data_IF_261625606253
#
_entry.id   IF_261625606253
#
_cell.length_a   1.000
_cell.length_b   1.000
_cell.length_c   1.000
_cell.angle_alpha   90.00
_cell.angle_beta   90.00
_cell.angle_gamma   90.00
#
_symmetry.space_group_name_H-M   'P 1'
#
loop_
_entity.id
_entity.type
_entity.pdbx_description
1 polymer ?
#
# COMPACT_ATOMS: atom_id res chain seq x y z
N UNK A 1 11.62 -16.26 -92.83
CA UNK A 1 12.41 -15.39 -93.64
C UNK A 1 13.23 -13.98 -92.48
N UNK A 2 13.90 -14.09 -92.54
CA UNK A 2 15.25 -13.43 -91.81
C UNK A 2 15.66 -14.10 -90.37
N UNK A 3 16.73 -15.29 -90.69
CA UNK A 3 18.37 -14.87 -90.79
C UNK A 3 18.77 -14.47 -89.25
N UNK A 4 19.54 -15.14 -88.67
CA UNK A 4 21.44 -15.71 -88.73
C UNK A 4 21.64 -14.43 -87.54
N UNK A 5 23.02 -14.59 -86.81
CA UNK A 5 23.59 -15.87 -87.04
C UNK A 5 24.31 -15.46 -85.12
N UNK A 6 25.04 -16.35 -84.50
CA UNK A 6 26.41 -16.29 -84.10
C UNK A 6 26.72 -15.12 -83.29
N UNK A 7 27.16 -15.25 -82.15
CA UNK A 7 28.55 -15.07 -81.81
C UNK A 7 29.05 -16.08 -80.48
N UNK A 8 30.19 -16.63 -80.86
CA UNK A 8 30.59 -17.47 -79.73
C UNK A 8 31.92 -17.12 -78.83
N UNK A 9 32.38 -17.37 -77.79
CA UNK A 9 33.44 -17.14 -77.03
C UNK A 9 33.85 -15.80 -76.55
N UNK A 10 34.19 -16.03 -75.19
CA UNK A 10 34.56 -17.13 -74.12
C UNK A 10 35.03 -16.48 -73.16
N UNK A 11 34.94 -17.81 -72.24
CA UNK A 11 35.24 -17.69 -71.03
C UNK A 11 36.23 -16.94 -70.17
N UNK A 12 35.53 -16.38 -68.92
CA UNK A 12 36.45 -15.58 -67.72
C UNK A 12 36.02 -15.00 -66.56
N UNK A 13 35.72 -15.82 -65.19
CA UNK A 13 35.86 -15.60 -64.03
C UNK A 13 35.46 -14.50 -63.22
N UNK A 14 35.27 -14.75 -62.23
CA UNK A 14 34.68 -13.73 -61.05
C UNK A 14 33.43 -13.00 -60.84
N UNK A 15 32.31 -13.89 -60.21
CA UNK A 15 31.56 -12.97 -59.50
C UNK A 15 31.22 -12.83 -58.21
N UNK A 16 31.84 -11.78 -57.70
CA UNK A 16 31.69 -11.49 -56.35
C UNK A 16 30.62 -10.07 -56.53
N UNK A 17 29.58 -10.49 -55.73
CA UNK A 17 29.15 -10.13 -54.58
C UNK A 17 27.20 -10.00 -53.83
N UNK A 18 28.05 -10.36 -52.86
CA UNK A 18 27.04 -9.67 -51.47
C UNK A 18 25.16 -10.20 -51.61
N UNK A 19 25.00 -11.73 -51.30
CA UNK A 19 23.49 -11.97 -50.80
C UNK A 19 24.36 -11.64 -49.17
N UNK A 20 23.67 -10.45 -48.33
CA UNK A 20 23.26 -9.95 -47.41
C UNK A 20 22.18 -11.24 -46.50
N UNK A 21 23.17 -11.86 -45.77
CA UNK A 21 22.16 -12.94 -44.94
C UNK A 21 22.11 -11.60 -43.56
N UNK A 22 20.89 -11.38 -43.73
CA UNK A 22 20.42 -11.03 -42.08
C UNK A 22 20.98 -12.42 -40.78
N UNK A 23 21.75 -11.72 -39.93
CA UNK A 23 21.54 -12.51 -38.56
C UNK A 23 19.87 -12.14 -38.17
N UNK A 24 19.46 -12.78 -38.32
CA UNK A 24 17.94 -12.69 -37.14
C UNK A 24 18.85 -13.65 -35.62
N UNK A 25 18.95 -12.38 -34.60
CA UNK A 25 19.30 -12.87 -33.64
C UNK A 25 18.36 -14.07 -32.96
N UNK A 26 19.02 -15.57 -33.32
CA UNK A 26 18.24 -16.86 -32.42
C UNK A 26 18.84 -16.63 -31.54
N UNK A 27 18.35 -16.28 -30.03
CA UNK A 27 18.68 -16.38 -29.00
C UNK A 27 17.39 -17.10 -28.30
N UNK A 28 17.20 -17.96 -28.87
CA UNK A 28 16.18 -19.11 -28.75
C UNK A 28 17.44 -20.54 -28.35
N UNK A 29 18.72 -20.41 -27.29
CA UNK A 29 19.04 -21.08 -26.87
C UNK A 29 18.66 -21.88 -25.89
N UNK A 30 18.34 -23.33 -26.27
CA UNK A 30 18.33 -24.25 -26.09
C UNK A 30 17.82 -24.84 -24.44
N UNK A 31 16.16 -25.05 -24.60
CA UNK A 31 15.79 -26.45 -23.92
C UNK A 31 16.58 -27.38 -23.95
N UNK A 32 17.85 -27.74 -23.12
CA UNK A 32 18.33 -29.29 -23.02
C UNK A 32 17.36 -29.46 -21.65
N UNK A 33 16.49 -30.90 -22.04
CA UNK A 33 16.04 -31.79 -20.69
C UNK A 33 16.70 -32.00 -19.76
N UNK A 34 16.47 -30.78 -18.67
CA UNK A 34 17.21 -31.56 -17.54
C UNK A 34 16.77 -31.78 -16.53
N UNK A 35 15.75 -33.43 -16.40
CA UNK A 35 15.43 -34.00 -15.61
C UNK A 35 16.73 -34.07 -14.59
N UNK A 36 16.65 -33.70 -13.20
CA UNK A 36 17.98 -33.81 -12.34
C UNK A 36 18.26 -32.39 -12.07
N UNK A 37 18.30 -30.99 -12.35
CA UNK A 37 18.86 -30.21 -12.08
C UNK A 37 17.32 -29.26 -11.52
N UNK A 38 16.86 -29.56 -10.86
CA UNK A 38 15.22 -28.63 -10.06
C UNK A 38 16.54 -27.73 -8.80
N UNK A 39 16.14 -26.24 -9.37
CA UNK A 39 16.64 -25.33 -7.86
C UNK A 39 15.83 -24.57 -7.99
N UNK A 40 16.27 -23.20 -7.36
CA UNK A 40 14.92 -22.13 -7.35
C UNK A 40 14.18 -22.50 -6.13
N UNK A 41 12.90 -21.92 -5.96
CA UNK A 41 12.52 -21.24 -5.00
C UNK A 41 10.99 -21.22 -4.66
N UNK A 42 10.25 -21.90 -4.06
CA UNK A 42 8.36 -21.41 -4.24
C UNK A 42 7.93 -20.58 -3.32
N UNK A 43 7.87 -19.05 -3.34
CA UNK A 43 7.48 -18.32 -2.57
C UNK A 43 6.19 -17.96 -2.85
N UNK A 44 5.36 -18.30 -1.16
CA UNK A 44 4.05 -18.31 -1.24
C UNK A 44 3.25 -17.25 -0.50
N UNK A 45 2.55 -16.47 -0.88
CA UNK A 45 2.67 -15.07 -0.06
C UNK A 45 1.08 -15.14 0.84
N UNK A 46 0.95 -15.07 1.86
CA UNK A 46 -0.08 -14.44 2.89
C UNK A 46 -0.72 -13.37 3.77
N UNK A 47 -1.81 -13.00 3.70
CA UNK A 47 -2.53 -12.44 4.10
C UNK A 47 -3.55 -12.47 5.22
N UNK A 48 -2.88 -13.42 6.22
CA UNK A 48 -3.36 -13.54 7.38
C UNK A 48 -3.64 -12.73 8.47
N UNK A 49 -2.63 -11.39 8.73
CA UNK A 49 -2.23 -10.07 9.29
C UNK A 49 -3.59 -9.15 9.55
N UNK A 50 -4.68 -9.44 9.46
CA UNK A 50 -5.99 -8.77 9.70
C UNK A 50 -6.32 -9.41 10.56
N UNK A 51 -7.58 -8.59 10.96
CA UNK A 51 -8.45 -8.43 12.51
C UNK A 51 -9.69 -9.68 11.88
N UNK A 52 -9.78 -10.04 11.02
CA UNK A 52 -10.33 -11.66 10.26
C UNK A 52 -10.17 -12.83 10.52
N UNK A 53 -8.32 -12.65 10.46
CA UNK A 53 -7.73 -13.73 11.03
C UNK A 53 -7.96 -14.79 9.61
N UNK A 54 -8.05 -14.74 8.47
CA UNK A 54 -8.06 -15.59 7.52
C UNK A 54 -7.33 -14.44 6.41
N UNK A 55 -6.48 -15.72 5.70
CA UNK A 55 -6.04 -15.84 4.46
C UNK A 55 -6.67 -14.67 3.37
N UNK A 56 -6.07 -13.89 3.07
CA UNK A 56 -7.18 -12.89 2.14
C UNK A 56 -6.07 -12.48 1.45
N UNK A 57 -5.11 -13.02 0.74
CA UNK A 57 -4.25 -12.77 -0.04
C UNK A 57 -5.28 -12.72 -1.93
N UNK A 58 -5.83 -13.77 -1.66
CA UNK A 58 -6.26 -14.59 -3.24
C UNK A 58 -7.79 -13.35 -3.22
N UNK A 59 -8.13 -12.64 -2.52
CA UNK A 59 -9.15 -12.02 -2.92
C UNK A 59 -9.11 -10.37 -2.43
N UNK A 60 -8.00 -10.07 -2.17
CA UNK A 60 -7.59 -8.39 -2.46
C UNK A 60 -6.08 -8.15 -3.19
N UNK A 61 -5.45 -8.93 -3.13
CA UNK A 61 -3.91 -8.52 -4.00
C UNK A 61 -4.12 -9.13 -5.38
N UNK A 62 -3.90 -7.66 -5.95
CA UNK A 62 -4.31 -7.45 -7.44
C UNK A 62 -2.52 -7.91 -8.20
N UNK A 63 -1.54 -7.84 -7.76
CA UNK A 63 -0.24 -7.40 -7.89
C UNK A 63 0.76 -7.77 -6.43
N UNK A 64 1.80 -8.35 -6.93
CA UNK A 64 3.53 -8.77 -5.98
C UNK A 64 4.40 -8.52 -6.74
N UNK A 65 5.27 -7.72 -6.23
CA UNK A 65 6.75 -7.53 -6.54
C UNK A 65 7.54 -8.09 -5.40
N UNK A 66 8.28 -9.33 -6.12
CA UNK A 66 9.13 -10.05 -4.51
C UNK A 66 10.76 -9.60 -5.39
N UNK A 67 11.52 -8.88 -4.06
CA UNK A 67 12.90 -8.28 -4.24
C UNK A 67 13.50 -9.29 -3.74
N UNK A 68 14.46 -9.81 -4.68
CA UNK A 68 15.44 -10.85 -3.89
C UNK A 68 17.21 -10.44 -3.69
N UNK A 69 17.18 -10.49 -3.19
CA UNK A 69 18.85 -9.85 -1.63
C UNK A 69 19.87 -11.17 -1.68
N UNK A 70 20.98 -10.99 -1.58
CA UNK A 70 22.29 -12.23 -1.34
C UNK A 70 22.00 -12.13 0.05
N UNK A 71 22.64 -12.98 0.53
CA UNK A 71 23.16 -13.16 2.75
C UNK A 71 23.48 -11.88 3.07
N UNK A 72 24.48 -11.18 2.09
CA UNK A 72 24.75 -10.07 2.22
C UNK A 72 23.95 -8.56 2.31
N UNK A 73 22.98 -9.16 1.27
CA UNK A 73 22.04 -7.61 1.55
C UNK A 73 21.84 -7.51 -0.14
N UNK A 74 23.08 -7.83 -0.67
CA UNK A 74 23.18 -6.84 -2.36
C UNK A 74 21.71 -7.39 -2.54
N UNK A 75 21.43 -6.64 -3.69
CA UNK A 75 20.47 -6.80 -5.07
C UNK A 75 20.88 -7.54 -5.58
N UNK A 76 19.57 -8.87 -5.97
CA UNK A 76 20.01 -9.54 -7.08
C UNK A 76 19.26 -9.16 -8.36
N UNK A 77 17.89 -9.54 -7.88
CA UNK A 77 16.80 -9.61 -9.15
C UNK A 77 15.40 -9.02 -8.20
N UNK A 78 14.06 -9.00 -9.29
CA UNK A 78 12.88 -9.07 -8.79
C UNK A 78 12.14 -10.05 -9.80
N UNK A 79 10.96 -10.16 -9.11
CA UNK A 79 10.04 -10.88 -10.05
C UNK A 79 8.39 -10.58 -9.43
N UNK A 80 7.73 -9.89 -10.91
CA UNK A 80 6.55 -9.30 -9.96
C UNK A 80 5.61 -10.07 -11.29
N UNK A 81 4.40 -10.54 -10.60
CA UNK A 81 3.46 -11.08 -11.13
C UNK A 81 1.99 -10.54 -10.35
N UNK A 82 0.52 -9.99 -11.50
CA UNK A 82 -0.26 -8.59 -11.30
C UNK A 82 -1.26 -10.39 -12.16
N UNK A 83 -2.74 -9.86 -11.51
CA UNK A 83 -3.78 -10.24 -12.17
C UNK A 83 -4.03 -9.09 -13.27
N UNK A 84 -4.47 -9.80 -14.58
CA UNK A 84 -5.01 -8.98 -15.94
C UNK A 84 -6.03 -9.64 -16.31
N UNK A 85 -6.71 -8.70 -17.38
CA UNK A 85 -7.83 -9.17 -18.06
C UNK A 85 -7.51 -10.60 -18.39
N UNK A 86 -8.36 -11.95 -18.24
CA UNK A 86 -8.34 -13.49 -18.74
C UNK A 86 -7.00 -13.90 -17.90
N UNK A 87 -6.60 -13.43 -17.21
CA UNK A 87 -5.32 -14.06 -16.56
C UNK A 87 -4.93 -13.75 -15.10
N UNK A 88 -6.11 -13.90 -14.34
CA UNK A 88 -5.67 -13.78 -12.68
C UNK A 88 -5.21 -14.91 -11.73
N UNK A 89 -3.41 -15.22 -11.54
CA UNK A 89 -2.56 -15.96 -11.05
C UNK A 89 -2.63 -15.87 -9.86
N UNK A 90 -2.78 -14.37 -9.27
CA UNK A 90 -2.82 -14.43 -7.80
C UNK A 90 -4.27 -15.09 -6.85
N UNK A 91 -5.26 -15.21 -7.89
CA UNK A 91 -6.73 -15.86 -6.84
C UNK A 91 -6.73 -17.12 -7.39
N UNK A 92 -5.41 -17.81 -8.06
CA UNK A 92 -5.28 -19.44 -7.53
C UNK A 92 -4.82 -20.02 -6.28
N UNK A 93 -5.66 -21.15 -5.56
CA UNK A 93 -5.47 -21.24 -4.36
C UNK A 93 -3.89 -21.86 -4.04
N UNK A 94 -3.36 -22.32 -5.27
CA UNK A 94 -2.21 -23.15 -5.21
C UNK A 94 -1.40 -22.40 -5.54
N UNK A 95 -1.52 -20.81 -5.98
CA UNK A 95 -0.39 -20.04 -6.35
C UNK A 95 0.71 -19.85 -5.38
N UNK A 96 1.82 -19.68 -6.37
CA UNK A 96 3.45 -19.70 -5.41
C UNK A 96 4.16 -19.14 -7.11
N UNK A 97 4.82 -18.29 -5.95
CA UNK A 97 5.89 -17.43 -7.59
C UNK A 97 7.20 -18.62 -7.58
N UNK A 98 7.76 -18.69 -8.38
CA UNK A 98 9.00 -19.22 -8.59
C UNK A 98 9.85 -18.43 -9.10
N UNK A 99 10.98 -18.69 -8.18
CA UNK A 99 11.86 -18.30 -8.88
C UNK A 99 12.82 -18.88 -8.79
N UNK A 100 13.76 -19.46 -10.29
CA UNK A 100 15.07 -20.58 -10.73
C UNK A 100 16.15 -19.24 -9.90
N UNK A 101 16.49 -19.51 -8.96
CA UNK A 101 18.08 -19.02 -8.12
C UNK A 101 19.01 -20.17 -7.91
N UNK A 102 20.13 -19.70 -8.33
CA UNK A 102 21.79 -20.58 -8.14
C UNK A 102 21.63 -20.73 -6.86
N UNK A 103 22.62 -21.91 -6.51
CA UNK A 103 23.07 -22.18 -5.16
C UNK A 103 23.50 -21.18 -4.62
N UNK A 104 22.84 -20.65 -2.92
CA UNK A 104 23.32 -19.46 -2.46
C UNK A 104 22.18 -19.44 -1.30
N UNK A 105 22.44 -18.67 -0.47
CA UNK A 105 21.43 -18.06 0.85
C UNK A 105 20.36 -16.31 0.47
N UNK A 106 19.63 -16.56 0.42
CA UNK A 106 18.49 -15.08 -0.10
C UNK A 106 17.55 -15.12 1.05
N UNK A 107 17.53 -13.43 0.82
CA UNK A 107 16.62 -12.58 1.35
C UNK A 107 15.73 -12.00 0.78
N UNK A 108 14.26 -12.18 1.19
CA UNK A 108 13.22 -11.52 0.48
C UNK A 108 12.44 -10.17 0.66
N UNK A 109 12.21 -9.69 -0.01
CA UNK A 109 10.85 -8.74 0.56
C UNK A 109 10.13 -7.91 -0.71
N UNK A 110 8.78 -8.04 -0.08
CA UNK A 110 7.76 -8.42 -1.09
C UNK A 110 6.99 -6.60 -0.73
N UNK A 111 6.26 -6.27 -2.03
CA UNK A 111 5.69 -4.99 -2.18
C UNK A 111 4.52 -5.77 -2.64
N UNK A 112 2.92 -5.58 -2.02
CA UNK A 112 2.02 -6.38 -3.04
C UNK A 112 0.95 -4.63 -2.90
N UNK A 113 0.08 -5.19 -4.14
CA UNK A 113 -0.89 -3.70 -4.34
C UNK A 113 -2.04 -4.36 -4.62
N UNK A 114 -3.17 -3.92 -4.44
CA UNK A 114 -4.60 -4.36 -5.37
C UNK A 114 -5.03 -3.82 -6.05
N UNK A 115 -4.35 -3.27 -6.78
CA UNK A 115 -4.06 -3.85 -8.32
C UNK A 115 -2.78 -3.29 -9.25
N UNK A 116 -2.37 -3.77 -10.37
CA UNK A 116 -1.61 -3.60 -11.10
C UNK A 116 -0.71 -1.95 -10.98
N UNK A 117 0.63 -2.17 -10.50
CA UNK A 117 1.08 -0.84 -10.47
C UNK A 117 1.54 0.12 -11.18
N UNK A 118 1.72 -0.66 -12.45
CA UNK A 118 1.92 0.28 -13.57
C UNK A 118 0.67 1.15 -13.87
N UNK A 119 -0.38 0.99 -13.32
CA UNK A 119 -1.57 1.23 -13.75
C UNK A 119 -1.49 2.35 -13.54
N UNK A 120 -1.84 1.98 -11.80
CA UNK A 120 -1.68 3.21 -10.64
C UNK A 120 -0.91 4.43 -10.94
N UNK A 121 0.44 3.87 -11.30
CA UNK A 121 1.46 4.99 -11.42
C UNK A 121 1.09 6.14 -12.33
N UNK A 122 0.24 5.46 -13.40
CA UNK A 122 -0.46 6.49 -14.53
C UNK A 122 -1.47 7.58 -14.18
N UNK A 123 -2.34 6.93 -12.73
CA UNK A 123 -3.62 7.60 -12.31
C UNK A 123 -3.22 8.86 -12.03
N UNK A 124 -4.31 9.41 -11.64
CA UNK A 124 -4.27 11.26 -10.81
C UNK A 124 -4.25 10.65 -9.37
N UNK A 125 -4.21 11.62 -8.71
CA UNK A 125 -3.70 11.39 -7.13
C UNK A 125 -2.18 10.68 -6.82
N UNK A 126 -2.78 10.83 -5.13
CA UNK A 126 -0.79 10.46 -4.81
C UNK A 126 -0.92 8.45 -4.70
N UNK A 127 0.54 8.62 -4.77
CA UNK A 127 0.14 7.09 -4.88
C UNK A 127 1.76 6.64 -4.26
N UNK A 128 1.92 5.54 -3.83
CA UNK A 128 3.51 4.90 -3.34
C UNK A 128 4.42 4.50 -4.49
N UNK A 129 5.22 5.19 -4.46
CA UNK A 129 6.31 5.08 -5.18
C UNK A 129 7.05 4.09 -4.49
N UNK A 130 8.18 3.33 -4.95
CA UNK A 130 9.11 2.39 -5.33
C UNK A 130 10.49 2.81 -5.46
N UNK A 131 11.57 2.71 -4.42
CA UNK A 131 13.17 2.79 -5.52
C UNK A 131 13.10 1.79 -6.50
N UNK A 132 13.53 2.46 -7.45
CA UNK A 132 14.05 1.74 -8.73
C UNK A 132 15.16 0.54 -8.30
N UNK A 133 15.20 -0.51 -8.26
CA UNK A 133 16.61 -1.40 -7.12
C UNK A 133 17.73 -1.76 -8.65
N UNK A 134 18.95 -1.61 -8.63
CA UNK A 134 20.16 -1.90 -9.82
C UNK A 134 20.93 -3.00 -9.07
N UNK A 135 21.67 -3.36 -9.79
CA UNK A 135 23.09 -4.31 -9.11
C UNK A 135 24.01 -3.34 -8.26
N UNK A 136 24.02 -2.22 -7.93
CA UNK A 136 24.48 -1.29 -6.81
C UNK A 136 23.72 -0.98 -5.63
N UNK A 137 22.62 -1.58 -5.46
CA UNK A 137 21.87 -1.56 -4.52
C UNK A 137 21.83 -2.65 -3.52
N UNK A 138 22.17 -2.05 -1.97
CA UNK A 138 21.51 -2.88 -1.31
C UNK A 138 20.04 -3.02 -0.56
N UNK A 139 19.39 -4.13 0.21
CA UNK A 139 17.79 -3.62 0.54
C UNK A 139 17.64 -2.80 1.32
N UNK A 140 18.63 -1.65 2.37
CA UNK A 140 18.67 -0.70 3.27
C UNK A 140 18.10 0.47 1.59
N UNK A 141 18.24 0.30 0.63
CA UNK A 141 18.22 1.15 -0.07
C UNK A 141 16.78 1.46 -0.72
N UNK A 142 16.14 0.04 -0.54
CA UNK A 142 14.51 -0.32 -0.81
C UNK A 142 13.50 0.95 -0.13
N UNK A 143 13.12 1.89 -0.74
CA UNK A 143 12.07 2.68 0.51
C UNK A 143 10.92 2.53 -0.77
N UNK A 144 10.00 3.12 0.76
CA UNK A 144 8.35 3.55 -0.18
C UNK A 144 7.90 4.68 0.19
N UNK A 145 7.73 5.68 -0.71
CA UNK A 145 7.32 6.84 -0.51
C UNK A 145 5.85 7.27 -0.92
N UNK A 146 5.01 7.95 -0.31
CA UNK A 146 3.91 8.22 -0.78
C UNK A 146 4.20 9.85 -1.39
N UNK A 147 3.93 9.96 -2.25
CA UNK A 147 3.68 11.02 -2.92
C UNK A 147 2.95 12.20 -1.94
N UNK A 148 3.90 13.43 -2.27
CA UNK A 148 3.49 14.47 -0.98
C UNK A 148 4.08 15.53 -2.11
N UNK A 149 3.77 16.77 -2.06
CA UNK A 149 4.36 18.13 -1.57
C UNK A 149 4.99 18.79 -0.55
N UNK A 150 5.99 19.36 -0.92
CA UNK A 150 6.76 19.99 -0.01
C UNK A 150 6.97 21.05 -0.07
N UNK A 151 6.67 22.05 0.54
CA UNK A 151 6.65 23.56 0.91
C UNK A 151 8.14 24.03 1.40
N UNK A 152 8.45 25.16 1.02
CA UNK A 152 9.61 26.21 1.41
C UNK A 152 9.87 26.23 2.86
N UNK A 153 8.49 26.32 3.31
CA UNK A 153 9.04 26.40 4.91
C UNK A 153 8.94 25.02 5.66
N UNK A 154 9.04 23.69 4.62
CA UNK A 154 9.40 22.29 5.31
C UNK A 154 8.37 21.07 5.61
N UNK A 155 7.39 21.98 5.55
CA UNK A 155 5.99 20.97 5.41
C UNK A 155 5.70 20.36 4.22
N UNK A 156 5.48 18.76 4.26
CA UNK A 156 4.83 18.41 3.34
C UNK A 156 3.33 18.00 3.31
N UNK A 157 2.71 18.18 2.36
CA UNK A 157 1.57 17.75 1.78
C UNK A 157 1.13 16.54 1.29
N UNK A 158 0.12 15.46 1.38
CA UNK A 158 -0.51 14.20 0.91
C UNK A 158 -1.48 14.97 -0.08
N UNK A 159 -1.49 14.89 -1.58
CA UNK A 159 -2.15 16.20 -2.78
C UNK A 159 -2.99 14.18 -2.91
N UNK A 160 -4.29 14.11 -2.74
CA UNK A 160 -5.45 13.37 -2.85
C UNK A 160 -6.20 13.06 -4.16
N UNK A 161 -5.95 14.44 -4.70
CA UNK A 161 -6.39 14.92 -5.92
C UNK A 161 -8.25 14.22 -6.18
N UNK A 162 -8.89 13.91 -4.61
CA UNK A 162 -10.10 13.38 -4.38
C UNK A 162 -10.04 11.55 -4.93
N UNK A 163 -8.84 11.01 -4.99
CA UNK A 163 -8.36 9.54 -5.01
C UNK A 163 -8.42 9.01 -4.25
N UNK A 164 -8.76 7.60 -3.44
CA UNK A 164 -8.55 7.18 -2.39
C UNK A 164 -6.92 6.50 -2.62
N UNK A 165 -6.32 6.16 -2.15
CA UNK A 165 -5.20 5.35 -1.98
C UNK A 165 -5.33 4.36 -2.63
N UNK A 166 -4.36 3.58 -3.43
CA UNK A 166 -4.65 1.77 -3.47
C UNK A 166 -3.83 1.41 -2.17
N UNK A 167 -3.98 -0.25 -1.85
CA UNK A 167 -4.29 -0.71 -0.95
C UNK A 167 -2.53 -1.24 -1.09
N UNK A 168 -1.52 -0.61 -0.40
CA UNK A 168 -0.04 -1.32 -0.39
C UNK A 168 0.15 -2.33 0.89
N UNK A 169 0.61 -3.80 0.49
CA UNK A 169 1.38 -4.79 1.72
C UNK A 169 2.52 -4.76 1.78
N UNK A 170 3.32 -5.54 2.57
CA UNK A 170 4.11 -5.27 2.41
C UNK A 170 5.21 -6.50 3.32
N UNK A 171 6.21 -7.44 2.87
CA UNK A 171 6.34 -8.15 3.49
C UNK A 171 7.66 -8.09 3.73
N UNK A 172 8.75 -8.89 4.84
CA UNK A 172 10.21 -9.22 4.76
C UNK A 172 10.11 -10.76 5.20
N UNK A 173 11.24 -11.50 4.90
CA UNK A 173 11.55 -12.55 5.08
C UNK A 173 11.95 -12.46 6.38
N UNK A 174 11.53 -13.32 7.38
CA UNK A 174 11.92 -13.61 8.79
C UNK A 174 14.20 -13.96 8.90
N UNK A 175 13.64 -15.33 7.94
CA UNK A 175 15.12 -16.01 7.96
C UNK A 175 15.31 -15.80 6.27
N UNK A 176 16.47 -16.20 6.52
CA UNK A 176 17.36 -16.59 5.12
C UNK A 176 16.48 -17.66 4.61
N UNK A 177 16.51 -17.91 3.41
CA UNK A 177 16.49 -19.23 2.56
C UNK A 177 17.66 -19.62 1.52
N UNK A 178 17.80 -20.72 2.15
CA UNK A 178 18.37 -21.93 1.32
C UNK A 178 18.67 -22.61 -0.01
N UNK A 179 19.09 -21.96 -0.84
CA UNK A 179 18.85 -22.99 -2.32
C UNK A 179 19.81 -23.69 -2.65
N UNK A 180 19.63 -25.44 -3.02
CA UNK A 180 20.68 -26.32 -2.54
C UNK A 180 20.40 -27.04 -4.12
N UNK A 181 21.23 -27.56 -4.99
CA UNK A 181 21.56 -28.21 -6.56
C UNK A 181 20.27 -29.23 -5.66
N UNK A 182 19.72 -29.86 -6.85
CA UNK A 182 18.89 -30.58 -6.75
C UNK A 182 17.86 -30.64 -5.82
N UNK A 183 17.26 -29.62 -5.09
CA UNK A 183 16.26 -29.21 -4.37
C UNK A 183 15.76 -28.18 -4.64
N UNK A 184 14.17 -28.09 -4.71
CA UNK A 184 13.52 -26.86 -4.65
C UNK A 184 13.27 -26.44 -3.30
N UNK A 185 13.51 -25.15 -2.84
CA UNK A 185 13.01 -24.44 -1.24
C UNK A 185 11.74 -23.85 -1.62
N UNK A 186 11.02 -23.81 -0.42
CA UNK A 186 9.91 -23.32 -0.06
C UNK A 186 9.68 -22.42 0.73
N UNK A 187 9.12 -20.81 0.89
CA UNK A 187 9.11 -20.38 1.72
C UNK A 187 7.80 -19.36 1.72
N UNK A 188 7.41 -19.06 2.67
CA UNK A 188 6.03 -18.33 2.64
C UNK A 188 6.10 -17.16 3.51
N UNK A 189 5.44 -16.07 2.86
CA UNK A 189 5.57 -14.34 3.09
C UNK A 189 4.32 -14.01 3.94
N UNK A 190 4.79 -13.17 5.26
CA UNK A 190 3.31 -12.86 5.47
C UNK A 190 3.56 -11.37 5.72
N UNK A 191 2.20 -11.02 4.57
CA UNK A 191 1.99 -9.62 4.11
C UNK A 191 1.34 -8.94 5.53
N UNK A 192 1.42 -7.63 5.25
CA UNK A 192 0.83 -6.67 6.66
C UNK A 192 0.62 -5.18 5.37
N UNK A 193 -0.61 -5.29 5.67
CA UNK A 193 -1.14 -4.28 5.49
C UNK A 193 -0.68 -2.30 5.81
N UNK A 194 -0.45 -2.06 5.15
CA UNK A 194 0.32 -0.28 5.53
C UNK A 194 -0.92 0.74 5.62
N UNK A 195 -1.92 0.62 4.08
CA UNK A 195 -2.44 1.79 4.07
C UNK A 195 -3.67 1.57 4.94
N UNK A 196 -4.22 2.71 5.73
CA UNK A 196 -5.36 3.05 6.62
C UNK A 196 -6.34 3.98 5.74
N UNK A 197 -7.61 3.36 5.71
CA UNK A 197 -8.76 3.98 5.50
C UNK A 197 -9.60 4.89 7.36
N UNK A 198 -9.32 5.89 7.16
CA UNK A 198 -10.29 6.34 8.31
C UNK A 198 -11.48 7.44 8.15
N UNK A 199 -12.73 6.92 8.47
CA UNK A 199 -13.71 7.99 8.09
C UNK A 199 -14.53 8.53 9.35
N UNK A 200 -14.53 10.10 9.18
CA UNK A 200 -14.55 10.96 10.09
C UNK A 200 -15.85 11.46 10.13
N UNK A 201 -17.27 11.41 11.24
CA UNK A 201 -18.39 12.27 11.03
C UNK A 201 -18.55 13.33 12.12
N UNK A 202 -18.69 13.94 11.66
CA UNK A 202 -19.20 15.27 12.97
C UNK A 202 -20.67 15.28 13.17
N UNK A 203 -21.34 15.10 14.30
CA UNK A 203 -22.44 16.12 14.61
C UNK A 203 -22.26 16.83 15.92
N UNK A 204 -23.29 17.86 15.70
CA UNK A 204 -23.46 19.24 16.98
C UNK A 204 -24.52 18.14 17.51
N UNK A 205 -24.46 18.21 18.73
CA UNK A 205 -25.34 18.34 19.99
C UNK A 205 -26.71 19.24 20.09
N UNK A 206 -25.65 20.85 20.32
CA UNK A 206 -26.98 21.62 20.50
C UNK A 206 -27.55 22.47 19.03
N UNK A 207 -26.62 22.54 17.88
CA UNK A 207 -27.06 22.69 16.67
C UNK A 207 -27.38 21.65 15.71
N UNK A 208 -27.92 20.75 15.75
CA UNK A 208 -27.44 19.27 14.74
C UNK A 208 -27.65 19.94 13.32
N UNK A 209 -29.06 21.27 13.20
CA UNK A 209 -29.66 21.55 11.74
C UNK A 209 -28.29 22.15 11.15
N UNK A 210 -26.94 22.59 11.92
CA UNK A 210 -26.29 24.02 11.58
C UNK A 210 -25.07 23.21 11.10
N UNK A 211 -25.03 21.65 11.32
CA UNK A 211 -23.72 20.85 10.61
C UNK A 211 -23.31 21.19 9.39
N UNK A 212 -22.58 21.56 9.08
CA UNK A 212 -21.66 21.60 7.64
C UNK A 212 -20.51 21.22 7.43
N UNK A 213 -19.82 20.49 6.82
CA UNK A 213 -18.86 19.74 6.81
C UNK A 213 -18.08 21.10 6.43
N UNK A 214 -18.45 21.59 5.26
CA UNK A 214 -17.72 22.63 4.68
C UNK A 214 -16.82 23.94 5.44
N UNK A 215 -17.61 23.97 6.78
CA UNK A 215 -17.31 24.96 7.93
C UNK A 215 -16.33 24.40 8.70
N UNK A 216 -15.92 23.48 7.87
CA UNK A 216 -14.50 22.97 8.96
C UNK A 216 -13.62 23.06 7.97
N UNK A 217 -12.28 22.86 8.81
CA UNK A 217 -10.57 22.06 7.77
C UNK A 217 -10.23 21.05 9.26
N UNK A 218 -10.15 19.74 8.03
CA UNK A 218 -9.89 18.66 8.78
C UNK A 218 -8.77 18.55 8.10
N UNK A 219 -7.79 17.84 9.04
CA UNK A 219 -6.78 17.38 8.65
C UNK A 219 -5.91 16.06 9.71
N UNK A 220 -5.18 15.06 9.45
CA UNK A 220 -3.75 14.70 10.06
C UNK A 220 -2.66 15.13 9.93
N UNK A 221 -2.23 15.60 11.07
CA UNK A 221 -0.73 16.30 10.86
C UNK A 221 0.16 15.28 11.15
N UNK A 222 1.46 14.94 10.60
CA UNK A 222 2.25 14.38 11.43
C UNK A 222 2.30 12.34 10.53
N UNK A 223 1.41 12.95 9.19
CA UNK A 223 1.20 11.44 8.28
C UNK A 223 2.91 10.62 8.12
N UNK A 224 2.96 9.46 8.55
CA UNK A 224 4.33 8.89 7.43
C UNK A 224 4.08 8.78 5.51
N UNK A 225 5.18 9.44 5.05
CA UNK A 225 5.28 9.68 3.81
C UNK A 225 6.52 8.86 3.67
N UNK A 226 7.21 8.07 3.98
CA UNK A 226 8.51 7.31 3.44
C UNK A 226 7.99 5.86 4.30
N UNK A 227 8.37 4.52 4.37
CA UNK A 227 8.64 3.65 4.97
C UNK A 227 10.29 3.20 4.02
N UNK A 228 10.62 2.01 4.86
CA UNK A 228 11.94 1.75 5.17
C UNK A 228 11.69 0.28 4.21
N UNK A 229 12.73 -0.46 4.17
CA UNK A 229 12.65 -1.79 3.34
C UNK A 229 12.72 -2.82 4.67
N UNK A 230 12.30 -2.53 5.84
CA UNK A 230 12.08 -3.92 6.37
C UNK A 230 10.40 -2.52 7.68
N UNK A 231 9.75 -2.23 6.61
CA UNK A 231 8.66 -1.37 7.12
C UNK A 231 8.71 -0.30 7.88
N UNK A 232 9.68 -0.25 8.65
CA UNK A 232 9.85 0.82 9.60
C UNK A 232 9.45 2.32 8.73
N UNK A 233 8.69 3.25 9.72
CA UNK A 233 8.73 4.83 9.56
C UNK A 233 10.37 5.73 9.29
N UNK A 234 10.33 6.20 7.96
CA UNK A 234 11.33 7.18 8.34
C UNK A 234 11.03 8.22 9.18
N UNK A 235 11.75 9.10 10.14
CA UNK A 235 11.60 10.17 10.96
C UNK A 235 10.88 11.49 10.39
N UNK A 236 11.42 11.50 8.93
CA UNK A 236 11.23 12.54 7.77
C UNK A 236 10.69 12.41 6.73
N UNK A 237 10.28 13.44 5.61
CA UNK A 237 9.46 14.44 6.14
C UNK A 237 8.22 13.56 6.86
N UNK A 238 7.53 14.40 7.85
CA UNK A 238 6.11 13.71 8.12
C UNK A 238 5.27 14.70 7.28
N UNK A 239 4.04 14.32 6.83
CA UNK A 239 2.99 15.29 6.08
C UNK A 239 1.71 15.70 6.61
N UNK A 240 0.91 16.70 6.50
CA UNK A 240 -0.17 17.22 6.44
C UNK A 240 -0.93 16.54 5.50
N UNK A 241 -2.14 15.23 6.07
CA UNK A 241 -2.86 14.46 5.04
C UNK A 241 -4.54 15.01 5.28
N UNK A 242 -4.93 15.00 4.14
CA UNK A 242 -6.22 16.24 4.41
C UNK A 242 -7.41 14.88 3.61
N UNK A 243 -8.72 15.29 4.08
CA UNK A 243 -9.74 14.20 3.48
C UNK A 243 -9.26 13.82 2.26
N UNK A 244 -9.60 12.66 1.15
CA UNK A 244 -9.89 12.43 0.20
C UNK A 244 -11.18 13.00 -0.87
N UNK A 245 -12.26 12.73 0.20
CA UNK A 245 -13.83 13.07 0.11
C UNK A 245 -14.62 13.59 1.22
N UNK A 246 -14.92 14.88 1.42
CA UNK A 246 -16.10 15.45 1.99
C UNK A 246 -17.02 15.10 1.91
N UNK A 247 -18.68 14.96 2.57
CA UNK A 247 -20.27 14.88 2.37
C UNK A 247 -20.80 15.33 3.70
N UNK A 248 -22.37 15.91 2.91
CA UNK A 248 -22.91 16.38 4.57
C UNK A 248 -24.35 15.29 3.97
N UNK A 249 -24.33 14.55 5.30
CA UNK A 249 -26.31 13.63 5.29
C UNK A 249 -26.95 14.54 6.22
N UNK A 250 -28.20 13.98 6.23
CA UNK A 250 -29.04 14.21 7.29
C UNK A 250 -29.74 13.05 7.83
N UNK A 251 -29.73 12.68 9.16
CA UNK A 251 -30.88 11.36 9.34
C UNK A 251 -32.16 11.85 8.69
N UNK A 252 -32.64 10.29 8.52
CA UNK A 252 -33.36 10.14 8.24
C UNK A 252 -35.08 10.61 8.56
N UNK A 253 -35.92 11.34 7.68
CA UNK A 253 -37.26 11.81 8.74
C UNK A 253 -37.87 10.94 8.63
N UNK A 254 -37.97 10.69 10.45
CA UNK A 254 -38.57 9.68 11.15
C UNK A 254 -40.19 10.67 11.48
N UNK A 255 -41.43 9.78 11.27
CA UNK A 255 -42.91 10.39 11.40
C UNK A 255 -43.11 10.59 12.98
N UNK A 256 -41.90 10.64 14.15
CA UNK A 256 -41.66 10.56 15.25
C UNK A 256 -40.47 11.78 16.14
N UNK A 257 -41.02 12.65 16.42
CA UNK A 257 -40.27 14.00 16.87
C UNK A 257 -38.87 13.82 17.91
N UNK A 258 -37.91 13.20 16.16
CA UNK A 258 -36.48 13.34 16.73
C UNK A 258 -35.84 14.74 15.99
N UNK A 259 -34.96 15.44 16.58
CA UNK A 259 -34.47 16.36 15.74
C UNK A 259 -34.29 15.43 14.76
N UNK A 260 -33.95 15.75 13.70
CA UNK A 260 -33.30 15.80 12.69
C UNK A 260 -32.39 16.27 12.02
N UNK A 261 -30.80 15.63 12.21
CA UNK A 261 -29.71 16.32 12.53
C UNK A 261 -28.88 16.43 11.07
N UNK A 262 -28.13 17.44 10.87
CA UNK A 262 -27.02 16.95 9.83
C UNK A 262 -25.98 16.57 9.96
N UNK A 263 -25.01 16.03 8.94
CA UNK A 263 -23.97 15.29 9.48
C UNK A 263 -22.93 15.38 8.46
N UNK A 264 -21.60 16.18 8.81
CA UNK A 264 -20.61 16.18 8.13
C UNK A 264 -19.53 15.05 8.33
N UNK A 265 -19.16 14.65 6.94
CA UNK A 265 -18.54 13.38 6.64
C UNK A 265 -17.03 13.65 5.82
N UNK A 266 -15.89 13.04 6.21
CA UNK A 266 -14.58 13.41 5.67
C UNK A 266 -13.54 11.94 5.75
N UNK A 267 -13.37 11.09 4.63
CA UNK A 267 -12.62 10.36 4.63
C UNK A 267 -11.36 10.45 4.19
N UNK A 268 -10.24 9.65 5.37
CA UNK A 268 -9.35 9.92 4.86
C UNK A 268 -8.21 8.45 4.77
N UNK A 269 -7.45 8.44 3.43
CA UNK A 269 -6.67 7.70 3.59
C UNK A 269 -5.06 7.95 3.78
N UNK A 270 -4.31 6.97 4.41
CA UNK A 270 -2.76 7.39 5.06
C UNK A 270 -2.12 6.25 4.98
N UNK A 271 -1.25 6.56 5.25
CA UNK A 271 0.05 5.15 5.22
C UNK A 271 -0.03 4.61 6.44
N UNK A 272 0.91 3.47 6.82
CA UNK A 272 1.04 2.73 8.28
C UNK A 272 1.27 3.82 9.42
N UNK A 273 0.59 3.57 10.10
CA UNK A 273 -0.09 4.33 11.82
C UNK A 273 0.82 3.79 12.28
N UNK A 274 1.68 4.33 13.10
CA UNK A 274 2.79 3.89 14.31
C UNK A 274 2.62 4.05 15.65
N UNK A 275 2.75 3.59 16.73
CA UNK A 275 2.47 3.82 17.90
C UNK A 275 4.19 4.24 18.17
N UNK A 276 4.34 5.72 18.95
CA UNK A 276 5.69 6.07 19.56
C UNK A 276 5.54 5.71 21.06
N UNK A 277 6.75 5.71 21.51
CA UNK A 277 7.06 6.26 22.73
C UNK A 277 6.67 7.27 23.46
N UNK A 278 6.96 7.91 22.59
CA UNK A 278 6.68 9.61 22.80
C UNK A 278 5.72 10.51 22.41
N UNK A 279 4.30 10.60 22.47
CA UNK A 279 3.56 10.83 22.19
C UNK A 279 3.55 11.59 21.29
N UNK A 280 4.21 12.89 21.31
CA UNK A 280 4.42 13.94 20.50
C UNK A 280 4.78 13.78 19.05
N UNK A 281 5.24 12.50 18.92
CA UNK A 281 5.71 12.30 17.60
C UNK A 281 4.54 11.24 16.88
N UNK A 282 3.85 11.42 17.51
CA UNK A 282 2.34 10.30 16.77
C UNK A 282 1.41 11.69 16.08
N UNK A 283 0.88 10.61 14.85
CA UNK A 283 -0.19 11.71 14.22
C UNK A 283 -1.18 12.02 15.13
N UNK A 284 -1.74 13.14 14.58
CA UNK A 284 -2.85 14.11 15.53
C UNK A 284 -3.46 14.02 14.26
N UNK A 285 -5.30 13.71 14.83
CA UNK A 285 -6.14 14.22 14.15
C UNK A 285 -7.00 15.66 14.70
N UNK A 286 -6.91 17.08 13.29
CA UNK A 286 -7.52 18.13 14.00
C UNK A 286 -8.74 18.53 12.86
N UNK A 287 -9.92 19.12 13.38
CA UNK A 287 -10.52 19.82 12.99
C UNK A 287 -10.83 21.30 13.75
N UNK A 288 -10.91 22.13 12.74
CA UNK A 288 -10.72 23.43 13.13
C UNK A 288 -12.24 24.34 12.11
N UNK A 289 -12.46 24.91 12.84
CA UNK A 289 -13.90 25.61 12.43
C UNK A 289 -13.06 27.07 11.80
N UNK A 290 -13.85 26.66 10.54
CA UNK A 290 -13.05 28.10 9.47
C UNK A 290 -13.53 29.09 9.56
N UNK A 291 -14.85 29.58 10.62
CA UNK A 291 -15.19 30.75 10.63
C UNK A 291 -14.50 31.46 12.10
N UNK A 292 -14.46 30.38 13.03
CA UNK A 292 -14.24 31.37 14.10
C UNK A 292 -12.49 31.02 14.58
N UNK A 293 -11.88 30.20 13.34
CA UNK A 293 -10.37 29.74 13.38
C UNK A 293 -10.36 28.69 15.03
N UNK A 294 -10.77 28.18 15.92
CA UNK A 294 -10.92 27.61 16.64
C UNK A 294 -10.61 26.15 16.12
N UNK A 295 -9.55 25.67 16.83
CA UNK A 295 -9.74 23.97 17.24
C UNK A 295 -10.84 23.24 17.91
N UNK A 296 -11.32 22.63 17.16
CA UNK A 296 -12.67 21.80 17.91
C UNK A 296 -12.29 20.37 17.77
N UNK A 297 -11.42 19.59 17.04
CA UNK A 297 -11.34 18.26 17.37
C UNK A 297 -9.37 18.52 17.59
N UNK A 298 -9.18 17.81 18.60
CA UNK A 298 -7.05 17.49 18.33
C UNK A 298 -7.03 16.33 19.24
N UNK A 299 -7.05 15.71 18.65
CA UNK A 299 -6.94 14.22 19.21
C UNK A 299 -5.38 13.12 18.50
N UNK A 300 -4.77 12.58 19.79
CA UNK A 300 -3.66 11.62 19.05
C UNK A 300 -4.19 10.44 18.50
N UNK A 301 -3.99 10.53 17.34
CA UNK A 301 -4.79 9.55 16.49
C UNK A 301 -4.34 8.40 16.68
N UNK A 302 -2.73 7.12 16.89
CA UNK A 302 -2.37 6.09 17.29
C UNK A 302 -3.33 5.63 18.26
N UNK A 303 -3.33 6.66 19.79
CA UNK A 303 -3.74 5.83 21.25
C UNK A 303 -5.39 6.27 20.68
N UNK A 304 -5.94 6.95 19.86
CA UNK A 304 -7.25 6.78 19.94
C UNK A 304 -8.27 5.80 19.22
N UNK A 305 -6.99 5.16 17.97
CA UNK A 305 -7.68 3.80 17.33
C UNK A 305 -7.18 2.87 18.00
N UNK A 306 -5.83 2.92 18.47
CA UNK A 306 -5.79 1.60 19.61
C UNK A 306 -6.39 1.33 21.37
N UNK A 307 -7.62 1.84 21.35
CA UNK A 307 -8.19 1.66 22.28
C UNK A 307 -9.43 0.62 22.02
N UNK A 308 -9.17 0.18 20.95
CA UNK A 308 -9.92 -0.98 19.96
C UNK A 308 -9.31 -2.33 20.34
N UNK A 309 -7.99 -2.26 20.72
CA UNK A 309 -6.68 -3.27 21.00
C UNK A 309 -7.55 -4.69 22.12
N UNK A 310 -8.54 -3.63 22.88
CA UNK A 310 -8.51 -5.04 23.94
C UNK A 310 -9.85 -5.69 23.36
N UNK A 311 -10.55 -5.30 22.38
CA UNK A 311 -12.09 -5.59 21.73
C UNK A 311 -11.86 -7.28 21.73
N UNK A 312 -10.70 -8.28 22.29
CA UNK A 312 -10.89 -9.76 22.07
C UNK A 312 -10.42 -9.94 23.22
N UNK A 313 -11.47 -10.55 24.25
CA UNK A 313 -10.93 -10.51 25.93
C UNK A 313 -9.41 -11.74 25.65
N UNK A 314 -9.85 -12.76 24.97
CA UNK A 314 -8.79 -13.75 24.55
C UNK A 314 -7.53 -13.81 23.39
N UNK A 315 -7.26 -12.42 22.88
CA UNK A 315 -6.41 -12.09 21.87
C UNK A 315 -6.32 -10.56 21.91
N UNK A 316 -5.49 -10.09 23.46
CA UNK A 316 -5.08 -9.22 23.76
C UNK A 316 -3.62 -8.73 23.07
N UNK A 317 -3.88 -7.82 21.60
CA UNK A 317 -2.83 -7.40 21.16
C UNK A 317 -2.28 -6.23 21.71
N UNK A 318 -0.92 -5.85 21.49
CA UNK A 318 -0.31 -5.00 21.26
C UNK A 318 -0.74 -4.17 20.71
N UNK A 319 -0.58 -2.67 21.03
CA UNK A 319 -1.49 -1.25 20.07
C UNK A 319 -0.58 -1.54 19.16
N UNK A 320 0.37 -1.46 18.50
CA UNK A 320 1.32 -1.49 17.24
C UNK A 320 0.44 -2.77 16.22
N UNK A 321 0.45 -4.10 17.09
CA UNK A 321 0.00 -5.09 16.25
C UNK A 321 -2.04 -5.41 15.60
N UNK A 322 -2.24 -4.12 17.18
CA UNK A 322 -4.19 -4.06 16.20
C UNK A 322 -3.81 -2.90 15.04
N UNK A 323 -2.99 -1.95 15.41
CA UNK A 323 -3.28 -0.63 14.84
C UNK A 323 -2.63 -1.38 12.69
N UNK A 324 -1.62 -2.50 13.34
CA UNK A 324 -1.17 -3.10 12.03
C UNK A 324 -2.70 -4.06 11.16
N UNK A 325 -3.32 -4.46 12.03
CA UNK A 325 -4.55 -5.63 11.48
C UNK A 325 -5.56 -5.20 11.21
N UNK A 326 -5.55 -4.28 11.83
CA UNK A 326 -7.06 -2.96 11.74
C UNK A 326 -6.60 -2.04 10.79
N UNK A 327 -7.60 -1.89 8.99
CA UNK A 327 -7.29 -0.80 8.43
C UNK A 327 -8.79 0.38 7.78
N UNK A 328 -9.91 -0.04 8.59
CA UNK A 328 -11.04 0.66 8.45
C UNK A 328 -11.80 1.23 9.18
N UNK A 329 -11.30 2.05 9.90
CA UNK A 329 -11.34 2.72 10.80
C UNK A 329 -12.81 3.86 10.69
N UNK A 330 -13.99 4.04 11.81
CA UNK A 330 -15.22 5.11 11.56
C UNK A 330 -14.74 5.86 12.81
N UNK A 331 -15.10 7.03 12.51
CA UNK A 331 -14.67 7.85 14.42
C UNK A 331 -15.90 9.11 14.17
N UNK A 332 -16.99 9.03 15.17
CA UNK A 332 -18.14 10.05 15.01
C UNK A 332 -18.01 10.71 16.23
N UNK A 333 -17.80 12.43 16.21
CA UNK A 333 -17.78 13.11 17.12
C UNK A 333 -18.62 13.70 16.97
N UNK A 334 -18.96 13.88 18.59
CA UNK A 334 -20.12 14.93 18.68
C UNK A 334 -20.15 16.06 19.77
N UNK A 335 -20.01 16.99 18.63
CA UNK A 335 -19.59 18.43 19.20
C UNK A 335 -20.84 19.14 20.39
N UNK A 336 -20.72 20.26 21.14
CA UNK A 336 -20.97 21.03 22.37
C UNK A 336 -19.95 22.25 23.02
N UNK A 337 -20.53 22.98 22.80
CA UNK A 337 -20.30 24.45 23.21
C UNK A 337 -18.93 24.64 22.43
N UNK A 338 -18.73 24.21 21.16
CA UNK A 338 -17.77 24.54 19.96
C UNK A 338 -16.43 23.17 20.70
N UNK A 339 -16.19 22.53 21.07
CA UNK A 339 -15.54 21.52 21.27
C UNK A 339 -16.65 20.03 21.09
N UNK A 340 -15.51 19.04 21.17
CA UNK A 340 -15.89 17.91 21.01
C UNK A 340 -16.13 17.24 22.55
N UNK A 341 -17.17 16.47 22.90
CA UNK A 341 -18.04 15.95 23.84
C UNK A 341 -17.53 14.63 24.14
N UNK A 342 -17.54 14.07 23.19
CA UNK A 342 -17.35 12.73 23.35
C UNK A 342 -17.01 12.06 21.45
N UNK A 343 -16.62 10.83 21.40
CA UNK A 343 -16.33 10.25 20.20
C UNK A 343 -16.73 8.70 19.92
N UNK A 344 -17.59 7.94 19.02
CA UNK A 344 -17.19 6.51 19.28
C UNK A 344 -16.54 6.15 18.00
N UNK A 345 -15.62 5.34 18.44
CA UNK A 345 -14.70 4.76 17.65
C UNK A 345 -14.81 3.40 17.04
N UNK A 346 -15.28 2.90 15.74
CA UNK A 346 -15.31 1.46 15.64
C UNK A 346 -14.31 1.37 14.46
N UNK A 347 -14.32 -0.20 14.12
CA UNK A 347 -13.63 -0.48 12.81
C UNK A 347 -14.21 -1.69 12.10
N UNK A 348 -14.35 -1.79 10.81
CA UNK A 348 -15.72 -2.58 10.04
C UNK A 348 -16.37 -3.73 10.59
N UNK A 349 -14.81 -4.84 10.93
CA UNK A 349 -14.29 -5.98 11.60
C UNK A 349 -15.94 -6.15 12.63
N UNK A 350 -15.96 -5.11 13.65
CA UNK A 350 -16.07 -5.01 14.88
C UNK A 350 -18.08 -4.61 15.01
N UNK A 351 -18.42 -5.41 15.32
CA UNK A 351 -19.83 -5.12 15.40
C UNK A 351 -20.68 -4.09 16.49
N UNK A 352 -19.31 -3.40 16.96
CA UNK A 352 -19.30 -3.16 18.60
C UNK A 352 -18.71 -1.22 18.46
N UNK A 353 -19.01 -0.48 19.16
CA UNK A 353 -18.21 0.90 19.27
C UNK A 353 -17.40 1.41 20.23
N UNK A 354 -16.49 1.89 20.66
CA UNK A 354 -15.99 2.13 21.74
C UNK A 354 -16.52 4.05 21.91
N UNK A 355 -17.26 4.32 23.31
CA UNK A 355 -17.64 5.51 23.39
C UNK A 355 -16.16 6.28 24.16
N UNK A 356 -15.94 7.32 23.68
CA UNK A 356 -14.50 8.07 24.36
C UNK A 356 -15.12 9.07 24.64
N UNK A 357 -15.05 9.39 25.73
CA UNK A 357 -15.05 11.31 26.50
C UNK A 357 -13.73 11.95 26.66
N UNK A 358 -14.27 13.37 25.73
CA UNK A 358 -13.61 14.23 26.44
C UNK A 358 -13.70 14.35 27.02
N UNK A 359 -12.72 14.12 28.25
CA UNK A 359 -12.01 14.57 29.80
C UNK A 359 -11.31 15.11 29.16
N UNK A 360 -10.94 16.34 29.89
CA UNK A 360 -10.09 17.78 30.57
C UNK A 360 -10.08 16.56 31.76
N UNK A 361 -8.28 16.04 31.84
CA UNK A 361 -7.87 15.75 33.11
C UNK A 361 -7.39 17.43 33.77
N UNK A 362 -7.98 18.01 34.47
CA UNK A 362 -8.00 19.20 34.78
C UNK A 362 -6.52 19.60 35.52
N UNK A 363 -5.64 20.39 35.11
CA UNK A 363 -4.93 21.02 35.51
C UNK A 363 -4.43 21.52 36.81
#
# INVERSE_FOLDING_TARGET
MNHCAKHILGVGWLACLLLVLSVTSCTDLIFDSREGCERGVYVNFKYDYNLYRADMFADHVGEVTLYVFDEQGNYITQCTEANEEGNEPLKKADYAMFLDLPEGTYRFIALAHQRKYDDLIQEEGAKFRRTEMNENNVKEDLKITLDHISTYEGEAYIDHQNQPLDTLWHAMSEETVEVTQGKIAHHTMSLVRNTKYISVTLRDIEEPDLMDINDYELYIKGANVQLHHDNSASNHPKAICTPFVTWNTKDPDSDTRTSVGNMGHADFMTSRIFVHDNLADDEVLIVKNKKTGKTVIEVNLPDLLSRLCNYDELHRYSRQEFLDRGYDYNISFFLSGGNWAYANVSIGVLGWSKRIQNVSLGE
#
